data_IF_772844429708
#
_entry.id   IF_772844429708
#
_cell.length_a   1.000
_cell.length_b   1.000
_cell.length_c   1.000
_cell.angle_alpha   90.00
_cell.angle_beta   90.00
_cell.angle_gamma   90.00
#
_symmetry.space_group_name_H-M   'P 1'
#
loop_
_entity.id
_entity.type
_entity.pdbx_description
1 polymer ?
#
# COMPACT_ATOMS: atom_id res chain seq x y z
N UNK A 1 11.62 -10.74 -11.46
CA UNK A 1 10.58 -10.49 -10.85
C UNK A 1 10.89 -8.97 -10.74
N UNK A 2 10.17 -7.80 -11.39
CA UNK A 2 10.81 -6.72 -11.34
C UNK A 2 10.91 -6.67 -10.20
N UNK A 3 12.06 -5.63 -9.60
CA UNK A 3 11.89 -4.96 -8.08
C UNK A 3 10.96 -3.68 -8.07
N UNK A 4 10.74 -3.23 -6.93
CA UNK A 4 9.55 -2.15 -7.11
C UNK A 4 10.82 -0.83 -7.89
N UNK A 5 11.84 -0.53 -6.98
CA UNK A 5 12.57 0.34 -7.34
C UNK A 5 12.91 0.66 -9.23
N UNK A 6 12.95 -0.72 -9.35
CA UNK A 6 13.31 -0.52 -10.97
C UNK A 6 12.18 -0.30 -12.27
N UNK A 7 11.25 0.03 -11.89
CA UNK A 7 10.06 0.73 -13.02
C UNK A 7 10.05 2.15 -12.64
N UNK A 8 10.83 2.98 -11.22
CA UNK A 8 10.12 4.12 -10.93
C UNK A 8 11.10 5.11 -11.34
N UNK A 9 11.39 6.36 -11.55
CA UNK A 9 11.43 7.63 -11.97
C UNK A 9 10.68 8.48 -11.01
N UNK A 10 10.07 8.09 -10.02
CA UNK A 10 9.63 9.54 -9.19
C UNK A 10 10.05 10.41 -8.96
N UNK A 11 9.35 11.58 -9.02
CA UNK A 11 9.29 13.15 -8.06
C UNK A 11 8.95 12.76 -6.94
N UNK A 12 9.35 13.92 -6.23
CA UNK A 12 9.20 13.50 -4.55
C UNK A 12 7.35 13.96 -4.21
N UNK A 13 6.86 14.32 -5.10
CA UNK A 13 5.79 15.02 -4.60
C UNK A 13 5.05 14.21 -5.94
N UNK A 14 5.18 13.18 -6.26
CA UNK A 14 4.02 12.37 -6.84
C UNK A 14 3.11 11.50 -5.76
N UNK A 15 1.79 11.62 -6.32
CA UNK A 15 1.07 10.72 -5.75
C UNK A 15 1.17 9.59 -5.98
N UNK A 16 1.37 8.21 -5.32
CA UNK A 16 0.89 6.87 -5.65
C UNK A 16 0.23 6.27 -5.22
N UNK A 17 -0.50 5.62 -6.15
CA UNK A 17 -1.58 4.57 -6.11
C UNK A 17 -0.75 3.21 -6.18
N UNK A 18 -0.65 2.12 -5.03
CA UNK A 18 -0.17 1.06 -5.47
C UNK A 18 -1.29 -0.02 -5.35
N UNK A 19 -1.24 -0.79 -6.54
CA UNK A 19 -2.97 -1.86 -6.65
C UNK A 19 -1.77 -3.33 -6.88
N UNK A 20 -2.31 -4.11 -6.23
CA UNK A 20 -2.11 -5.46 -5.89
C UNK A 20 -2.91 -6.72 -6.19
N UNK A 21 -2.71 -8.16 -7.07
CA UNK A 21 -3.83 -8.70 -7.41
C UNK A 21 -3.08 -10.05 -6.24
N UNK A 22 -4.12 -10.37 -5.30
CA UNK A 22 -3.83 -12.01 -4.27
C UNK A 22 -3.50 -12.87 -5.15
N UNK A 23 -2.36 -14.01 -5.06
CA UNK A 23 -2.58 -15.14 -6.10
C UNK A 23 -3.74 -16.22 -5.84
N UNK A 24 -3.91 -16.66 -6.96
CA UNK A 24 -5.28 -17.92 -6.89
C UNK A 24 -6.14 -17.06 -6.01
N UNK A 25 -6.94 -16.08 -6.45
CA UNK A 25 -7.59 -15.03 -5.61
C UNK A 25 -8.33 -14.24 -6.63
N UNK A 26 -9.47 -13.73 -6.41
CA UNK A 26 -10.32 -12.87 -7.22
C UNK A 26 -9.92 -10.95 -6.09
N UNK A 27 -9.01 -11.20 -5.28
CA UNK A 27 -9.29 -9.90 -3.93
C UNK A 27 -8.03 -9.28 -4.85
N UNK A 28 -8.27 -7.98 -4.65
CA UNK A 28 -7.01 -6.73 -4.61
C UNK A 28 -7.10 -6.20 -3.41
N UNK A 29 -5.86 -5.99 -3.14
CA UNK A 29 -5.05 -4.97 -1.65
C UNK A 29 -4.31 -3.67 -2.29
N UNK A 30 -4.43 -2.84 -1.48
CA UNK A 30 -3.62 -1.85 -1.99
C UNK A 30 -3.85 -0.16 -0.84
N UNK A 31 -3.10 0.76 -1.72
CA UNK A 31 -3.21 1.94 -0.88
C UNK A 31 -2.62 3.20 -1.66
N UNK A 32 -2.87 4.21 -1.29
CA UNK A 32 -2.81 5.76 -1.94
C UNK A 32 -2.28 6.35 -1.02
N UNK A 33 -0.81 7.23 -1.45
CA UNK A 33 -0.16 8.38 -0.42
C UNK A 33 -0.66 9.20 -1.57
N UNK A 34 -0.25 10.45 -1.31
CA UNK A 34 -0.12 11.91 -1.47
C UNK A 34 1.05 12.25 -1.99
N UNK A 35 2.12 11.69 -1.48
CA UNK A 35 3.80 11.96 -1.89
C UNK A 35 3.99 10.55 -1.96
N UNK A 36 5.50 10.44 -3.03
CA UNK A 36 6.14 9.34 -3.08
C UNK A 36 7.03 8.54 -1.47
N UNK A 37 7.11 7.55 -1.56
CA UNK A 37 7.47 7.14 -0.50
C UNK A 37 8.94 6.97 -0.74
N UNK A 38 9.41 7.64 -1.63
CA UNK A 38 11.41 8.17 -1.65
C UNK A 38 11.14 9.37 -0.51
N UNK A 39 12.63 8.99 -0.11
CA UNK A 39 13.09 10.00 1.23
C UNK A 39 12.26 10.18 2.64
N UNK A 40 11.40 9.10 2.92
CA UNK A 40 10.73 8.96 3.90
C UNK A 40 11.87 7.78 4.97
N UNK A 41 12.31 8.37 6.01
CA UNK A 41 13.20 7.89 7.37
C UNK A 41 12.30 7.78 8.69
N UNK A 42 11.83 6.82 9.37
CA UNK A 42 11.36 5.48 8.41
C UNK A 42 10.06 6.27 8.37
N UNK A 43 9.31 6.85 8.83
CA UNK A 43 7.96 7.33 8.60
C UNK A 43 7.85 8.96 8.13
N UNK A 44 6.83 9.00 6.66
CA UNK A 44 6.32 10.70 6.50
C UNK A 44 4.73 10.89 6.90
N UNK A 45 4.05 12.13 7.19
CA UNK A 45 2.91 12.22 7.65
C UNK A 45 2.15 12.57 6.75
N UNK A 46 0.79 12.03 6.52
CA UNK A 46 -0.11 13.01 5.72
C UNK A 46 -1.48 12.65 6.28
N UNK A 47 -2.33 13.23 6.22
CA UNK A 47 -4.12 12.88 6.49
C UNK A 47 -4.42 12.35 5.54
N UNK A 48 -4.17 12.65 4.29
CA UNK A 48 -4.74 12.08 2.83
C UNK A 48 -4.28 10.39 1.91
N UNK A 49 -4.06 9.98 3.35
CA UNK A 49 -3.60 8.43 2.86
C UNK A 49 -4.79 7.09 2.99
N UNK A 50 -4.92 6.39 2.26
CA UNK A 50 -5.68 5.15 2.75
C UNK A 50 -4.99 4.09 2.47
N UNK A 51 -5.57 2.61 2.95
CA UNK A 51 -5.48 1.61 2.26
C UNK A 51 -6.98 0.81 1.49
N UNK A 52 -6.79 -0.31 1.07
CA UNK A 52 -8.23 -0.74 0.47
C UNK A 52 -8.18 -2.27 -0.06
N UNK A 53 -9.18 -2.61 0.32
CA UNK A 53 -9.17 -4.25 0.39
C UNK A 53 -10.74 -4.92 -0.52
N UNK A 54 -10.30 -5.46 -1.33
CA UNK A 54 -11.67 -6.05 -1.96
C UNK A 54 -11.84 -7.75 -1.71
N UNK A 55 -12.64 -8.30 -1.79
CA UNK A 55 -12.89 -9.72 -1.85
C UNK A 55 -13.07 -9.95 -2.93
N UNK A 56 -13.59 -9.69 -4.06
CA UNK A 56 -14.18 -9.89 -5.36
C UNK A 56 -13.77 -8.67 -5.95
N UNK A 57 -12.71 -8.50 -6.99
CA UNK A 57 -12.34 -7.38 -8.30
C UNK A 57 -13.62 -7.08 -9.22
N UNK A 58 -14.25 -8.11 -9.33
CA UNK A 58 -15.33 -7.68 -10.11
C UNK A 58 -16.75 -7.36 -9.36
N UNK A 59 -16.49 -7.23 -8.04
CA UNK A 59 -17.92 -6.38 -6.85
C UNK A 59 -17.40 -5.46 -6.63
N UNK A 60 -17.83 -4.44 -7.13
CA UNK A 60 -17.41 -3.19 -5.78
C UNK A 60 -17.84 -3.13 -4.52
N UNK A 61 -19.02 -3.63 -4.61
CA UNK A 61 -19.80 -3.87 -2.79
C UNK A 61 -18.83 -4.35 -1.95
N UNK A 62 -17.85 -4.98 -2.97
CA UNK A 62 -16.90 -5.84 -1.64
C UNK A 62 -15.69 -5.16 -1.38
N UNK A 63 -15.55 -3.66 -1.77
CA UNK A 63 -14.66 -2.74 -1.47
C UNK A 63 -14.73 -2.20 0.06
N UNK A 64 -13.45 -2.24 0.80
CA UNK A 64 -13.41 -1.65 1.94
C UNK A 64 -12.41 -0.97 1.98
N UNK A 65 -12.56 0.46 2.54
CA UNK A 65 -11.45 1.12 2.46
C UNK A 65 -11.38 1.77 4.14
N UNK A 66 -9.61 2.20 4.42
CA UNK A 66 -9.39 2.48 6.08
C UNK A 66 -9.00 4.08 4.98
N UNK A 67 -8.97 4.92 6.05
CA UNK A 67 -8.23 5.82 5.90
C UNK A 67 -7.22 5.72 7.42
N UNK A 68 -6.12 6.88 7.07
CA UNK A 68 -5.14 6.74 8.27
C UNK A 68 -5.35 7.50 9.40
N UNK A 69 -5.74 6.84 10.51
CA UNK A 69 -5.96 7.89 11.68
C UNK A 69 -4.73 8.31 12.77
N UNK A 70 -3.62 7.65 12.65
CA UNK A 70 -1.93 8.06 13.04
C UNK A 70 -1.63 8.60 12.01
N UNK A 71 -2.07 9.99 11.69
CA UNK A 71 -1.44 10.42 10.29
C UNK A 71 0.38 10.49 10.58
N UNK A 72 0.94 11.09 11.49
CA UNK A 72 2.33 11.15 12.04
C UNK A 72 3.50 9.40 11.38
N UNK A 73 2.33 8.22 11.11
CA UNK A 73 3.06 7.00 10.82
C UNK A 73 2.42 6.79 9.40
N UNK A 74 1.34 7.64 8.48
CA UNK A 74 1.12 7.57 7.15
C UNK A 74 1.75 6.23 6.69
N UNK A 75 2.74 6.82 5.91
CA UNK A 75 3.83 6.19 4.80
C UNK A 75 4.94 5.87 5.34
N UNK A 76 5.16 5.01 5.22
CA UNK A 76 6.32 3.73 5.99
C UNK A 76 6.90 3.71 4.50
N UNK A 77 8.54 3.54 5.17
CA UNK A 77 9.66 3.20 3.70
C UNK A 77 10.88 2.67 4.89
N UNK A 78 11.02 1.32 4.57
CA UNK A 78 12.42 1.09 5.29
C UNK A 78 13.10 0.02 4.18
N UNK A 79 14.27 -0.57 4.36
CA UNK A 79 14.73 -1.44 3.34
C UNK A 79 14.44 -1.84 2.09
N UNK A 80 14.00 -0.31 1.74
CA UNK A 80 13.50 -0.24 -0.18
C UNK A 80 12.43 -1.43 0.10
N UNK A 81 11.14 -1.67 1.14
CA UNK A 81 9.87 -1.91 1.20
C UNK A 81 9.13 -0.89 1.56
N UNK A 82 8.18 -0.34 0.62
CA UNK A 82 7.16 0.62 0.92
C UNK A 82 6.36 0.07 1.39
N UNK A 83 5.29 0.78 2.22
CA UNK A 83 4.02 0.73 3.18
C UNK A 83 3.35 1.59 3.84
N UNK A 84 2.29 0.95 4.39
CA UNK A 84 1.06 2.10 4.76
C UNK A 84 1.54 1.74 6.67
N UNK A 85 1.38 2.96 7.44
CA UNK A 85 0.90 2.60 8.43
C UNK A 85 2.50 2.17 8.98
N UNK A 86 2.72 2.63 10.77
CA UNK A 86 3.43 1.93 11.44
C UNK A 86 3.49 0.39 12.15
N UNK A 87 2.10 0.06 11.65
CA UNK A 87 1.71 -1.30 12.01
C UNK A 87 2.62 -2.57 11.54
N UNK A 88 3.38 -1.93 10.43
CA UNK A 88 2.84 -2.01 8.78
C UNK A 88 1.56 -2.66 8.36
N UNK A 89 0.37 -1.71 8.49
CA UNK A 89 -0.49 -1.84 8.13
C UNK A 89 -0.65 -2.71 6.76
N UNK A 90 -0.24 -2.23 6.02
CA UNK A 90 0.38 -2.80 4.51
C UNK A 90 1.57 -2.53 4.36
N UNK A 91 2.75 -3.52 3.91
CA UNK A 91 3.66 -3.90 3.69
C UNK A 91 4.69 -4.77 2.24
N UNK A 92 4.68 -3.94 1.83
CA UNK A 92 4.45 -4.24 -0.01
C UNK A 92 6.32 -4.49 0.07
N UNK A 93 6.48 -5.88 -0.09
CA UNK A 93 7.95 -6.94 -0.25
C UNK A 93 7.97 -7.29 -1.75
N UNK A 94 9.54 -6.60 -1.82
CA UNK A 94 9.91 -7.11 -3.28
C UNK A 94 10.33 -8.30 -2.98
N UNK A 95 9.73 -9.41 -1.93
CA UNK A 95 9.48 -11.03 -2.26
C UNK A 95 8.04 -11.32 -3.02
N UNK A 96 7.64 -10.21 -3.03
CA UNK A 96 6.27 -10.77 -4.04
C UNK A 96 5.04 -11.32 -2.56
N UNK A 97 5.90 -11.56 -0.91
CA UNK A 97 5.19 -11.69 0.26
C UNK A 97 4.89 -10.68 1.12
N UNK A 98 3.18 -9.86 0.70
CA UNK A 98 3.11 -9.29 1.38
C UNK A 98 2.17 -9.18 2.76
N UNK A 99 2.64 -8.29 3.88
CA UNK A 99 1.73 -8.45 5.01
C UNK A 99 0.99 -7.17 5.59
N UNK A 100 -0.25 -7.86 6.90
CA UNK A 100 -0.78 -6.23 7.20
C UNK A 100 -0.74 -6.77 8.68
N UNK A 101 -0.40 -5.94 9.07
CA UNK A 101 -0.72 -5.80 10.96
C UNK A 101 -1.38 -4.23 11.21
N UNK A 102 -2.53 -4.23 11.21
CA UNK A 102 -3.34 -2.80 11.17
C UNK A 102 -2.65 -2.27 12.72
N UNK A 103 -2.44 -0.94 12.52
CA UNK A 103 -2.17 -0.09 13.79
C UNK A 103 -2.76 1.58 13.62
N UNK A 104 -1.87 1.83 12.73
CA UNK A 104 -2.49 3.28 11.88
C UNK A 104 -3.24 3.27 11.23
N UNK A 105 -4.44 2.42 10.83
CA UNK A 105 -5.35 2.54 10.22
C UNK A 105 -6.04 1.22 10.60
N UNK A 106 -7.43 1.63 10.98
CA UNK A 106 -8.79 0.90 10.80
C UNK A 106 -8.21 -0.34 10.41
N UNK A 107 -8.47 -1.93 10.38
CA UNK A 107 -8.63 -2.78 10.28
C UNK A 107 -9.79 -3.32 9.28
N UNK A 108 -9.51 -3.17 8.24
CA UNK A 108 -10.68 -3.57 7.17
C UNK A 108 -10.25 -4.75 6.66
N UNK A 109 -9.63 -5.87 7.45
CA UNK A 109 -10.08 -7.36 7.07
C UNK A 109 -8.56 -7.64 5.78
N UNK A 110 -7.56 -6.99 5.56
CA UNK A 110 -6.65 -7.51 4.80
C UNK A 110 -5.49 -8.85 5.81
N UNK A 111 -5.37 -9.71 5.19
CA UNK A 111 -5.23 -10.91 5.34
C UNK A 111 -3.71 -10.60 6.07
N UNK A 112 -2.79 -11.42 7.18
CA UNK A 112 -1.59 -10.71 7.97
C UNK A 112 -0.36 -10.79 6.88
N UNK A 113 -0.60 -11.96 5.87
CA UNK A 113 0.62 -12.58 5.16
C UNK A 113 -0.12 -13.08 3.75
N UNK A 114 0.36 -12.95 2.72
CA UNK A 114 -0.49 -13.38 1.97
C UNK A 114 0.93 -13.05 0.52
N UNK A 115 0.59 -13.66 -0.78
CA UNK A 115 0.88 -14.10 -1.98
C UNK A 115 0.72 -13.37 -3.15
N UNK A 116 1.10 -11.93 -3.65
CA UNK A 116 0.54 -12.01 -4.90
C UNK A 116 0.95 -12.24 -6.20
N UNK A 117 -0.29 -12.22 -7.39
CA UNK A 117 -0.10 -12.66 -8.76
C UNK A 117 1.23 -11.62 -9.24
N UNK A 118 0.26 -10.09 -9.25
CA UNK A 118 0.76 -8.63 -9.56
C UNK A 118 0.69 -7.48 -9.04
N UNK A 119 1.36 -6.91 -8.84
CA UNK A 119 0.97 -5.35 -8.45
C UNK A 119 1.06 -4.51 -9.62
N UNK A 120 0.92 -3.12 -9.93
CA UNK A 120 0.84 -1.88 -10.65
C UNK A 120 1.10 -0.96 -10.03
N UNK A 121 1.91 0.21 -10.20
CA UNK A 121 1.52 1.25 -9.34
C UNK A 121 1.54 2.58 -10.38
N UNK A 122 1.06 3.57 -9.74
CA UNK A 122 0.31 4.65 -10.58
C UNK A 122 0.76 5.64 -9.72
N UNK A 123 1.51 6.59 -10.73
CA UNK A 123 1.27 8.21 -10.67
C UNK A 123 -0.17 8.91 -10.71
N UNK A 124 -0.36 9.48 -9.59
CA UNK A 124 -1.50 10.06 -9.75
C UNK A 124 -1.52 11.82 -9.80
N UNK A 125 -1.68 12.42 -10.47
CA UNK A 125 -1.77 13.84 -10.72
C UNK A 125 -3.22 14.46 -10.55
N UNK A 126 -3.52 15.07 -9.45
CA UNK A 126 -4.35 15.38 -8.37
C UNK A 126 -4.24 17.01 -8.84
#
# INVERSE_FOLDING_TARGET
KKSMESNLSYHEYDSILIVAQLKDSEQLVGGFNPTSFKECNPYKDTQNSFVFYYTNKDDSKTARVSYVEQKEYAIYYNEEEPGFGRGPDLLCKNSGVWTSNPESYPSIGIPKRFEIQSYEIFTVYV
#
